data_IF_778054018580
#
_entry.id   IF_778054018580
#
_cell.length_a   1.000
_cell.length_b   1.000
_cell.length_c   1.000
_cell.angle_alpha   90.00
_cell.angle_beta   90.00
_cell.angle_gamma   90.00
#
_symmetry.space_group_name_H-M   'P 1'
#
loop_
_entity.id
_entity.type
_entity.pdbx_description
1 polymer ?
#
# COMPACT_ATOMS: atom_id res chain seq x y z
N UNK A 1 -28.73 6.02 1.94
CA UNK A 1 -28.17 6.09 0.89
C UNK A 1 -27.74 7.54 0.24
N UNK A 2 -28.27 8.47 0.11
CA UNK A 2 -28.03 9.77 -0.75
C UNK A 2 -27.15 10.62 0.74
N UNK A 3 -27.96 10.54 1.69
CA UNK A 3 -27.45 10.90 3.26
C UNK A 3 -25.49 10.70 3.26
N UNK A 4 -25.40 8.71 3.14
CA UNK A 4 -24.17 8.44 3.49
C UNK A 4 -23.31 9.01 2.58
N UNK A 5 -23.76 8.92 1.54
CA UNK A 5 -23.09 9.87 0.23
C UNK A 5 -22.41 11.43 0.17
N UNK A 6 -23.45 11.90 0.99
CA UNK A 6 -23.48 13.47 1.22
C UNK A 6 -22.50 13.54 2.73
N UNK A 7 -22.08 12.67 3.58
CA UNK A 7 -21.32 12.39 4.70
C UNK A 7 -20.49 12.21 3.99
N UNK A 8 -19.97 11.11 3.08
CA UNK A 8 -18.88 10.99 2.95
C UNK A 8 -18.33 12.08 1.75
N UNK A 9 -19.27 12.75 1.27
CA UNK A 9 -18.15 13.92 0.24
C UNK A 9 -17.96 14.63 1.39
N UNK A 10 -18.91 14.83 2.21
CA UNK A 10 -18.48 16.36 3.16
C UNK A 10 -17.09 15.98 3.85
N UNK A 11 -16.86 14.64 4.72
CA UNK A 11 -15.85 13.99 5.21
C UNK A 11 -14.54 14.53 4.36
N UNK A 12 -14.40 14.41 3.04
CA UNK A 12 -13.43 14.20 1.79
C UNK A 12 -13.25 15.94 1.88
N UNK A 13 -14.03 16.80 1.99
CA UNK A 13 -13.85 17.96 1.59
C UNK A 13 -12.78 18.91 3.05
N UNK A 14 -13.79 17.98 4.13
CA UNK A 14 -12.73 18.76 5.08
C UNK A 14 -11.40 18.06 5.77
N UNK A 15 -11.60 16.60 5.43
CA UNK A 15 -10.01 16.08 5.00
C UNK A 15 -9.27 16.57 4.22
N UNK A 16 -9.47 17.06 3.15
CA UNK A 16 -9.05 18.32 1.97
C UNK A 16 -8.45 19.73 2.36
N UNK A 17 -9.17 19.96 3.11
CA UNK A 17 -9.52 21.76 3.38
C UNK A 17 -8.21 21.47 4.83
N UNK A 18 -7.89 20.27 6.31
CA UNK A 18 -6.94 20.22 6.65
C UNK A 18 -5.88 19.86 6.07
N UNK A 19 -5.75 19.08 4.97
CA UNK A 19 -4.37 18.71 4.64
C UNK A 19 -4.14 20.19 3.97
N UNK A 20 -4.50 20.78 3.33
CA UNK A 20 -3.93 22.24 2.60
C UNK A 20 -3.80 23.50 3.48
N UNK A 21 -4.47 23.51 4.97
CA UNK A 21 -4.71 24.10 5.65
C UNK A 21 -2.81 23.59 6.42
N UNK A 22 -2.81 23.05 6.37
CA UNK A 22 -1.31 22.04 7.32
C UNK A 22 -0.75 22.12 6.32
N UNK A 23 -0.46 22.13 4.89
CA UNK A 23 0.31 22.06 3.46
C UNK A 23 0.92 23.74 4.04
N UNK A 24 -0.28 24.81 3.72
CA UNK A 24 0.09 25.92 3.53
C UNK A 24 1.26 26.48 5.07
N UNK A 25 0.84 25.89 6.14
CA UNK A 25 1.83 26.29 7.38
C UNK A 25 2.72 25.50 7.77
N UNK A 26 3.30 24.78 6.81
CA UNK A 26 4.53 23.45 6.60
C UNK A 26 4.93 24.67 5.85
N UNK A 27 4.87 24.38 4.55
CA UNK A 27 5.46 25.48 3.47
C UNK A 27 5.93 26.95 3.42
N UNK A 28 5.11 27.32 4.54
CA UNK A 28 6.49 28.63 5.55
C UNK A 28 7.28 28.54 6.10
N UNK A 29 7.43 27.03 6.46
CA UNK A 29 8.39 26.66 7.88
C UNK A 29 9.38 25.85 6.97
N UNK A 30 9.35 24.84 6.16
CA UNK A 30 10.43 24.49 5.76
C UNK A 30 9.82 23.75 4.30
N UNK A 31 9.74 24.00 2.97
CA UNK A 31 9.48 23.25 2.05
C UNK A 31 9.41 21.86 1.75
N UNK A 32 11.03 21.55 1.60
CA UNK A 32 11.65 20.32 1.79
C UNK A 32 10.97 19.30 2.46
N UNK A 33 10.68 19.89 3.52
CA UNK A 33 10.22 18.76 4.47
C UNK A 33 8.61 18.29 4.16
N UNK A 34 7.76 19.17 3.48
CA UNK A 34 6.88 19.19 2.67
C UNK A 34 6.31 18.32 1.51
N UNK A 35 7.42 18.19 0.68
CA UNK A 35 8.11 17.12 -0.40
C UNK A 35 7.93 15.93 0.08
N UNK A 36 9.11 15.98 1.23
CA UNK A 36 9.20 14.38 1.63
C UNK A 36 7.75 14.10 2.67
N UNK A 37 6.88 14.59 3.90
CA UNK A 37 5.59 14.26 4.04
C UNK A 37 5.24 14.10 2.90
N UNK A 38 4.51 15.09 1.50
CA UNK A 38 3.96 14.16 0.53
C UNK A 38 4.28 12.73 -0.18
N UNK A 39 5.33 12.53 -0.45
CA UNK A 39 6.11 11.18 -0.58
C UNK A 39 5.41 10.41 0.19
N UNK A 40 6.27 10.51 1.53
CA UNK A 40 5.68 9.66 2.82
C UNK A 40 4.18 9.21 2.46
N UNK A 41 3.47 10.53 2.45
CA UNK A 41 1.69 10.06 2.16
C UNK A 41 1.45 9.17 0.94
N UNK A 42 2.17 9.43 -0.15
CA UNK A 42 1.89 8.70 -1.46
C UNK A 42 1.38 6.87 -0.99
N UNK A 43 2.80 6.15 -0.81
CA UNK A 43 2.94 4.96 -0.61
C UNK A 43 1.77 4.31 0.25
N UNK A 44 1.54 4.71 1.24
CA UNK A 44 0.43 4.80 2.31
C UNK A 44 -0.76 4.67 1.88
N UNK A 45 -1.51 5.86 0.79
CA UNK A 45 -2.66 5.65 0.16
C UNK A 45 -2.84 6.60 0.69
N UNK A 46 -2.42 7.58 1.74
CA UNK A 46 -3.28 8.30 2.48
C UNK A 46 -3.44 9.98 1.89
N UNK A 47 -3.26 10.37 0.66
CA UNK A 47 -3.38 11.45 -0.19
C UNK A 47 -3.95 10.94 -1.49
N UNK A 48 -4.86 12.12 -2.03
CA UNK A 48 -5.49 12.07 -3.62
C UNK A 48 -4.04 11.43 -4.29
N UNK A 49 -4.19 11.07 -5.20
CA UNK A 49 -3.50 10.78 -6.90
C UNK A 49 -4.26 11.20 -7.63
N UNK A 50 -3.15 11.79 -8.86
CA UNK A 50 -3.74 11.84 -10.40
C UNK A 50 -3.11 11.46 -11.22
N UNK A 51 -2.89 10.83 -12.71
CA UNK A 51 -2.11 10.61 -13.49
C UNK A 51 -2.33 9.75 -14.22
N UNK A 52 -1.94 9.00 -15.32
CA UNK A 52 -2.20 7.69 -16.27
C UNK A 52 -2.05 6.68 -15.74
N UNK A 53 -3.90 5.94 -16.57
CA UNK A 53 -3.88 5.28 -15.66
C UNK A 53 -4.23 3.67 -16.47
N UNK A 54 -4.38 2.51 -16.09
CA UNK A 54 -4.81 1.60 -17.01
C UNK A 54 -6.18 0.64 -16.24
N UNK A 55 -6.95 1.11 -16.84
CA UNK A 55 -8.22 0.10 -16.75
C UNK A 55 -9.00 -0.86 -16.83
N UNK A 56 -9.42 -1.61 -15.99
CA UNK A 56 -9.98 -2.89 -16.11
C UNK A 56 -11.27 -3.03 -15.47
N UNK A 57 -12.15 -3.38 -16.60
CA UNK A 57 -13.53 -3.30 -15.87
C UNK A 57 -14.15 -4.91 -15.85
N UNK A 58 -14.59 -5.38 -15.15
CA UNK A 58 -15.49 -6.90 -14.67
C UNK A 58 -16.62 -6.25 -14.95
N UNK A 59 -17.92 -6.88 -15.58
CA UNK A 59 -19.05 -6.70 -15.37
C UNK A 59 -19.99 -8.50 -15.39
N UNK A 60 -20.46 -8.66 -14.15
CA UNK A 60 -21.80 -9.89 -14.03
C UNK A 60 -22.16 -10.23 -15.47
N UNK A 61 -22.46 -11.28 -15.75
CA UNK A 61 -23.12 -11.65 -17.17
C UNK A 61 -24.48 -11.48 -16.89
N UNK A 62 -24.86 -10.90 -17.88
CA UNK A 62 -26.34 -10.71 -17.91
C UNK A 62 -27.41 -11.62 -17.25
N UNK A 63 -26.97 -12.92 -17.55
CA UNK A 63 -28.23 -14.24 -16.74
C UNK A 63 -28.03 -13.76 -15.47
N UNK A 64 -26.84 -13.75 -14.95
CA UNK A 64 -26.30 -13.48 -13.51
C UNK A 64 -27.33 -12.10 -12.70
N UNK A 65 -27.24 -10.77 -13.58
CA UNK A 65 -27.75 -10.00 -12.86
C UNK A 65 -29.16 -9.97 -13.17
N UNK A 66 -29.51 -10.28 -14.13
CA UNK A 66 -31.92 -11.54 -14.29
C UNK A 66 -31.53 -12.31 -12.83
N UNK A 67 -31.00 -13.18 -12.46
CA UNK A 67 -31.48 -14.37 -11.81
C UNK A 67 -30.16 -14.63 -10.52
N UNK A 68 -29.45 -13.80 -9.87
CA UNK A 68 -28.66 -13.70 -8.93
C UNK A 68 -28.12 -15.23 -8.54
N UNK A 69 -29.16 -15.84 -8.04
CA UNK A 69 -28.86 -17.23 -7.35
C UNK A 69 -28.52 -18.09 -8.26
N UNK A 70 -29.40 -18.23 -9.14
CA UNK A 70 -29.33 -19.26 -10.52
C UNK A 70 -27.87 -19.56 -10.97
N UNK A 71 -27.39 -18.36 -11.45
CA UNK A 71 -26.12 -17.94 -12.08
C UNK A 71 -25.14 -17.23 -10.93
N UNK A 72 -24.72 -17.71 -9.74
CA UNK A 72 -24.15 -17.30 -9.17
C UNK A 72 -22.78 -17.16 -9.30
N UNK A 73 -22.59 -18.60 -10.40
CA UNK A 73 -20.93 -18.72 -10.52
C UNK A 73 -20.20 -17.34 -11.42
N UNK A 74 -21.89 -17.01 -12.46
CA UNK A 74 -21.43 -15.82 -13.55
C UNK A 74 -21.25 -14.68 -12.86
N UNK A 75 -20.87 -14.44 -11.94
CA UNK A 75 -20.77 -13.34 -10.89
C UNK A 75 -19.59 -13.06 -10.18
N UNK A 76 -18.95 -12.22 -10.37
CA UNK A 76 -17.62 -11.52 -10.15
C UNK A 76 -17.55 -11.83 -8.65
N UNK A 77 -16.04 -12.60 -8.53
CA UNK A 77 -15.84 -12.80 -7.04
C UNK A 77 -14.89 -12.27 -6.65
N UNK A 78 -14.87 -12.02 -4.66
CA UNK A 78 -13.76 -11.38 -4.37
C UNK A 78 -12.43 -11.60 -4.99
N UNK A 79 -11.97 -13.25 -5.15
CA UNK A 79 -10.54 -13.62 -5.55
C UNK A 79 -10.67 -12.99 -6.91
N UNK A 80 -11.52 -12.92 -8.10
CA UNK A 80 -11.43 -12.56 -9.39
C UNK A 80 -10.41 -10.94 -9.09
N UNK A 81 -11.49 -10.21 -8.51
CA UNK A 81 -10.85 -8.97 -8.05
C UNK A 81 -9.18 -8.59 -7.72
N UNK A 82 -9.23 -9.99 -6.03
CA UNK A 82 -8.02 -10.22 -6.14
C UNK A 82 -6.54 -9.86 -6.70
N UNK A 83 -7.02 -11.32 -7.81
CA UNK A 83 -5.99 -11.73 -8.79
C UNK A 83 -5.73 -10.42 -9.85
N UNK A 84 -6.79 -9.15 -10.44
CA UNK A 84 -6.57 -8.18 -10.99
C UNK A 84 -5.73 -7.56 -10.17
N UNK A 85 -6.10 -7.34 -8.93
CA UNK A 85 -5.68 -6.49 -8.12
C UNK A 85 -4.02 -6.51 -7.59
N UNK A 86 -3.86 -7.74 -7.25
CA UNK A 86 -2.33 -8.24 -7.40
C UNK A 86 -1.84 -8.07 -8.88
N UNK A 87 -1.97 -8.52 -9.91
CA UNK A 87 -1.31 -8.55 -10.78
C UNK A 87 -0.65 -7.29 -11.27
N UNK A 88 -1.97 -5.54 -11.15
CA UNK A 88 -1.94 -4.84 -11.33
C UNK A 88 -0.72 -4.08 -10.56
N UNK A 89 -0.59 -4.38 -9.15
CA UNK A 89 0.65 -4.62 -8.17
C UNK A 89 1.58 -4.43 -8.68
N UNK A 90 1.88 -5.70 -9.28
CA UNK A 90 3.06 -6.53 -9.46
C UNK A 90 3.27 -5.80 -10.95
N UNK A 91 2.58 -5.57 -11.83
CA UNK A 91 2.79 -4.74 -13.11
C UNK A 91 3.39 -3.01 -12.83
N UNK A 92 4.09 -2.75 -11.75
CA UNK A 92 4.17 -1.74 -11.32
C UNK A 92 2.97 -0.43 -11.11
N UNK A 93 1.87 -0.79 -10.78
CA UNK A 93 1.23 0.16 -10.42
C UNK A 93 1.42 0.66 -9.17
N UNK A 94 1.11 2.58 -9.09
CA UNK A 94 1.22 2.76 -7.86
C UNK A 94 0.50 3.54 -7.28
N UNK A 95 -0.81 2.98 -7.51
CA UNK A 95 -2.19 3.11 -6.91
C UNK A 95 -3.27 2.31 -7.87
N UNK A 96 -3.70 2.06 -7.26
CA UNK A 96 -5.14 0.94 -7.63
C UNK A 96 -6.33 1.52 -6.57
N UNK A 97 -7.29 1.53 -7.36
CA UNK A 97 -8.55 1.66 -6.47
C UNK A 97 -10.21 1.10 -7.80
N UNK A 98 -10.92 0.63 -6.81
CA UNK A 98 -12.09 -0.38 -7.24
C UNK A 98 -13.55 0.80 -7.10
N UNK A 99 -14.11 0.55 -8.18
CA UNK A 99 -15.40 1.40 -7.76
C UNK A 99 -14.96 3.08 -6.92
N UNK A 100 -14.25 3.48 -7.40
CA UNK A 100 -13.46 4.77 -6.63
C UNK A 100 -12.85 4.71 -5.32
N UNK A 101 -13.10 3.28 -4.37
CA UNK A 101 -12.39 3.11 -3.62
C UNK A 101 -10.95 2.41 -3.22
N UNK A 102 -10.11 3.34 -2.95
CA UNK A 102 -8.21 3.12 -3.05
C UNK A 102 -8.25 2.01 -2.16
N UNK A 103 -7.38 1.05 -2.76
CA UNK A 103 -7.17 0.07 -2.17
C UNK A 103 -5.47 0.52 -1.42
N UNK A 104 -5.36 -0.09 0.00
CA UNK A 104 -4.54 0.55 0.25
C UNK A 104 -3.49 -0.96 0.69
N UNK A 105 -2.15 -0.90 1.40
CA UNK A 105 -1.32 -2.11 1.84
C UNK A 105 -1.83 -2.85 2.48
N UNK A 106 -2.73 -2.28 3.34
CA UNK A 106 -3.35 -2.87 4.72
C UNK A 106 -4.99 -3.79 4.13
N UNK A 107 -5.05 -2.71 3.01
CA UNK A 107 -6.79 -3.27 2.38
C UNK A 107 -6.97 -4.47 2.28
N UNK A 108 -8.29 -5.29 1.89
CA UNK A 108 -8.87 -6.09 2.25
C UNK A 108 -9.65 -6.09 1.22
N UNK A 109 -10.19 -7.17 0.44
CA UNK A 109 -10.73 -7.38 -0.76
C UNK A 109 -11.30 -8.92 -0.30
N UNK A 110 -12.89 -8.50 -0.12
CA UNK A 110 -13.64 -10.02 0.65
C UNK A 110 -15.03 -10.25 -0.34
N UNK A 111 -15.36 -11.56 -0.37
CA UNK A 111 -17.02 -11.59 -0.39
C UNK A 111 -17.91 -11.74 0.67
N UNK A 112 -18.64 -10.64 0.75
CA UNK A 112 -19.74 -10.89 1.98
C UNK A 112 -21.10 -11.03 1.31
N UNK A 113 -21.55 -12.51 1.18
CA UNK A 113 -22.65 -13.13 0.88
C UNK A 113 -22.77 -12.64 -0.89
N UNK A 114 -23.93 -11.85 -1.31
CA UNK A 114 -23.90 -11.56 -2.54
C UNK A 114 -22.63 -10.54 -3.18
N UNK A 115 -22.40 -9.86 -1.99
CA UNK A 115 -21.91 -8.45 -2.34
C UNK A 115 -20.01 -8.87 -2.15
N UNK A 116 -18.99 -7.89 -2.70
CA UNK A 116 -17.94 -7.65 -2.70
C UNK A 116 -17.26 -6.60 -2.01
N UNK A 117 -16.26 -6.58 -0.80
CA UNK A 117 -16.32 -5.57 -0.03
C UNK A 117 -14.78 -5.40 -0.58
N UNK A 118 -14.59 -3.94 -0.75
CA UNK A 118 -13.24 -3.34 -0.92
C UNK A 118 -13.26 -2.64 0.32
N UNK A 119 -12.04 -2.60 1.07
CA UNK A 119 -11.81 -1.95 2.69
C UNK A 119 -12.37 -1.90 3.42
N UNK A 120 -13.96 -2.30 3.28
CA UNK A 120 -15.31 -2.41 4.40
C UNK A 120 -16.25 -1.89 3.36
N UNK A 121 -15.61 -1.38 2.08
CA UNK A 121 -17.07 -0.74 1.84
C UNK A 121 -17.43 -1.80 0.30
N UNK A 122 -18.54 -1.65 0.44
CA UNK A 122 -19.20 -2.57 -0.76
C UNK A 122 -19.45 -2.16 -2.19
N UNK A 123 -18.67 -3.15 -3.07
CA UNK A 123 -18.93 -2.75 -4.18
C UNK A 123 -19.90 -3.80 -5.03
N UNK A 124 -20.20 -2.85 -6.41
CA UNK A 124 -21.29 -3.97 -7.21
C UNK A 124 -20.65 -3.90 -8.82
N UNK A 125 -21.57 -4.72 -9.14
CA UNK A 125 -20.88 -4.67 -10.58
C UNK A 125 -21.68 -3.85 -11.67
N UNK A 126 -21.15 -3.43 -12.53
CA UNK A 126 -19.65 -3.42 -12.96
C UNK A 126 -18.86 -2.78 -11.60
N UNK A 127 -17.79 -4.22 -11.85
CA UNK A 127 -16.11 -3.34 -11.26
C UNK A 127 -15.60 -2.72 -11.86
N UNK A 128 -15.43 -1.27 -12.16
CA UNK A 128 -13.99 -0.64 -12.56
C UNK A 128 -12.59 -0.60 -11.75
N UNK A 129 -11.90 -1.28 -12.15
CA UNK A 129 -10.40 -1.24 -11.60
C UNK A 129 -9.64 -0.39 -12.19
N UNK A 130 -9.02 0.80 -11.38
CA UNK A 130 -8.38 1.70 -12.06
C UNK A 130 -6.79 1.56 -11.11
N UNK A 131 -5.93 1.82 -12.36
CA UNK A 131 -4.70 1.43 -11.92
C UNK A 131 -3.77 2.65 -12.27
N UNK A 132 -3.39 3.95 -11.50
CA UNK A 132 -2.06 4.44 -11.53
C UNK A 132 -0.82 4.26 -11.84
N UNK A 133 0.24 4.88 -12.85
CA UNK A 133 1.12 4.39 -13.25
C UNK A 133 1.28 3.94 -14.79
N UNK A 134 2.24 3.97 -15.44
CA UNK A 134 3.00 3.47 -16.65
C UNK A 134 1.57 3.06 -16.98
N UNK A 135 0.61 3.32 -17.54
CA UNK A 135 -0.23 1.99 -18.23
C UNK A 135 0.00 1.34 -19.66
N UNK A 136 0.74 2.34 -20.31
CA UNK A 136 1.54 0.49 -21.48
C UNK A 136 2.34 -0.28 -20.72
N UNK A 137 3.43 -0.18 -19.32
CA UNK A 137 4.11 -1.03 -19.02
C UNK A 137 3.12 -1.97 -17.81
N UNK A 138 1.92 -1.50 -17.00
CA UNK A 138 1.14 -2.01 -16.49
C UNK A 138 0.08 -3.19 -17.54
N UNK A 139 -0.53 -2.83 -18.71
CA UNK A 139 -0.69 -3.56 -19.70
C UNK A 139 -0.14 -4.36 -20.24
N UNK A 140 1.06 -4.49 -20.66
CA UNK A 140 1.80 -5.48 -21.32
C UNK A 140 2.64 -6.16 -20.01
N UNK A 141 2.64 -5.87 -18.78
CA UNK A 141 2.95 -6.59 -17.60
C UNK A 141 1.50 -7.46 -17.33
N UNK A 142 0.19 -7.00 -17.50
CA UNK A 142 -0.78 -8.07 -16.95
C UNK A 142 -0.93 -8.99 -17.94
N UNK A 143 -0.28 -8.94 -19.69
CA UNK A 143 -0.50 -9.68 -20.37
C UNK A 143 0.48 -10.56 -20.27
N UNK A 144 1.60 -10.75 -19.23
CA UNK A 144 2.53 -11.43 -19.18
C UNK A 144 2.33 -12.31 -18.09
N UNK A 145 1.71 -12.11 -17.01
CA UNK A 145 1.20 -12.68 -16.01
C UNK A 145 -0.11 -13.63 -15.92
N UNK A 146 -0.41 -14.71 -15.20
CA UNK A 146 -1.84 -15.51 -14.92
C UNK A 146 -3.13 -14.90 -14.76
N UNK A 147 -2.78 -13.49 -14.42
CA UNK A 147 -3.75 -12.81 -14.42
C UNK A 147 -4.73 -12.31 -16.04
N UNK A 148 -4.16 -12.58 -17.02
CA UNK A 148 -4.23 -12.59 -18.48
C UNK A 148 -5.35 -14.15 -18.69
N UNK A 149 -4.51 -14.68 -18.20
CA UNK A 149 -5.66 -16.55 -18.44
C UNK A 149 -6.54 -16.59 -17.53
N UNK A 150 -6.67 -15.75 -16.43
CA UNK A 150 -7.80 -15.98 -15.73
C UNK A 150 -8.76 -15.09 -15.95
N UNK A 151 -8.80 -13.84 -16.70
CA UNK A 151 -9.33 -13.09 -17.09
C UNK A 151 -10.06 -13.81 -18.66
N UNK A 152 -9.36 -14.34 -19.26
CA UNK A 152 -9.81 -15.02 -20.79
C UNK A 152 -10.64 -16.21 -19.88
N UNK A 153 -10.18 -16.82 -18.53
CA UNK A 153 -11.57 -17.62 -18.22
C UNK A 153 -12.69 -17.25 -17.76
N UNK A 154 -12.50 -16.06 -17.15
CA UNK A 154 -13.70 -14.84 -16.91
C UNK A 154 -14.75 -15.19 -17.96
N UNK A 155 -13.98 -14.78 -18.70
CA UNK A 155 -14.94 -14.50 -20.06
C UNK A 155 -15.14 -15.39 -21.10
N UNK A 156 -14.89 -16.87 -21.08
CA UNK A 156 -15.01 -17.53 -22.20
C UNK A 156 -16.03 -18.28 -21.52
N UNK A 157 -15.80 -19.17 -20.14
CA UNK A 157 -16.27 -19.88 -19.55
C UNK A 157 -17.56 -19.25 -18.39
N UNK A 158 -17.61 -18.42 -17.77
CA UNK A 158 -18.43 -17.98 -16.83
C UNK A 158 -18.90 -16.35 -17.29
N UNK A 159 -19.17 -15.46 -18.80
CA UNK A 159 -19.74 -14.81 -19.60
C UNK A 159 -19.33 -13.44 -18.77
N UNK A 160 -18.33 -13.27 -17.95
CA UNK A 160 -18.17 -12.50 -16.99
C UNK A 160 -17.59 -11.13 -18.16
N UNK A 161 -17.75 -9.96 -18.42
CA UNK A 161 -17.65 -9.36 -19.39
C UNK A 161 -16.29 -8.13 -18.61
N UNK A 162 -15.30 -8.54 -19.91
CA UNK A 162 -14.18 -7.83 -19.57
C UNK A 162 -13.55 -6.89 -20.70
N UNK A 163 -13.39 -6.15 -20.46
CA UNK A 163 -12.85 -4.73 -20.77
C UNK A 163 -12.07 -3.88 -20.17
N UNK A 164 -10.78 -3.09 -21.16
CA UNK A 164 -9.54 -2.31 -20.92
C UNK A 164 -9.77 -1.38 -21.38
N UNK A 165 -9.09 -0.24 -20.99
CA UNK A 165 -8.73 1.05 -21.58
C UNK A 165 -7.49 1.74 -20.93
N UNK A 166 -7.14 2.94 -21.45
CA UNK A 166 -5.96 3.23 -21.09
C UNK A 166 -7.03 4.87 -20.70
N UNK A 167 -7.03 5.56 -19.78
CA UNK A 167 -7.53 7.06 -18.87
C UNK A 167 -6.11 8.06 -18.81
N UNK A 168 -5.95 9.02 -19.56
CA UNK A 168 -4.78 9.98 -19.63
C UNK A 168 -4.79 10.48 -18.17
N UNK A 169 -5.65 10.67 -17.31
CA UNK A 169 -5.98 11.51 -16.42
C UNK A 169 -6.84 11.05 -15.53
N UNK A 170 -6.55 10.14 -14.74
CA UNK A 170 -7.41 9.41 -13.91
C UNK A 170 -7.03 9.89 -12.10
N UNK A 171 -8.12 9.99 -11.84
CA UNK A 171 -7.79 10.36 -10.14
C UNK A 171 -8.46 9.62 -8.97
N UNK A 172 -8.10 9.28 -8.21
CA UNK A 172 -8.30 8.74 -6.84
C UNK A 172 -8.21 9.36 -5.75
N UNK A 173 -9.16 9.08 -4.78
CA UNK A 173 -8.65 10.09 -3.06
C UNK A 173 -8.04 9.05 -2.56
N UNK A 174 -7.35 9.70 -1.68
CA UNK A 174 -7.18 9.15 -0.05
C UNK A 174 -7.62 8.32 0.00
N UNK A 175 -7.05 7.40 1.28
CA UNK A 175 -7.82 7.16 2.31
C UNK A 175 -7.64 7.87 3.57
N UNK A 176 -8.82 7.92 4.18
CA UNK A 176 -9.11 8.24 4.97
C UNK A 176 -8.17 7.76 6.30
N UNK A 177 -7.14 8.35 6.96
CA UNK A 177 -6.14 7.68 7.85
C UNK A 177 -6.99 6.78 8.77
N UNK A 178 -6.39 5.70 9.13
CA UNK A 178 -6.80 4.82 10.05
C UNK A 178 -5.91 5.11 11.53
N UNK A 179 -6.78 6.10 12.16
CA UNK A 179 -6.09 6.08 13.60
C UNK A 179 -5.72 5.27 13.93
N UNK A 180 -4.46 5.94 14.80
CA UNK A 180 -3.01 5.02 15.04
C UNK A 180 -3.39 5.03 16.99
N UNK A 181 -4.20 4.72 17.60
CA UNK A 181 -4.15 4.82 18.89
C UNK A 181 -3.31 4.18 19.94
N UNK A 182 -3.01 3.58 19.34
CA UNK A 182 -1.90 2.57 20.29
C UNK A 182 -0.32 2.55 20.46
N UNK A 183 0.12 2.53 18.86
CA UNK A 183 1.42 2.71 18.07
C UNK A 183 1.81 4.40 18.45
N UNK A 184 3.27 4.45 18.69
CA UNK A 184 3.67 5.22 18.97
C UNK A 184 4.87 5.06 18.16
N UNK A 185 5.29 6.55 17.18
CA UNK A 185 6.29 6.56 16.70
C UNK A 185 7.81 6.47 17.58
N UNK A 186 8.62 5.40 16.91
CA UNK A 186 10.13 5.34 17.74
C UNK A 186 10.89 6.46 17.20
N UNK A 187 11.04 7.51 18.16
CA UNK A 187 12.35 8.25 17.19
C UNK A 187 13.57 7.87 17.26
N UNK A 188 14.34 8.10 16.17
CA UNK A 188 15.49 7.14 15.67
C UNK A 188 16.53 7.88 16.99
N UNK A 189 17.00 6.49 17.83
CA UNK A 189 18.16 7.76 18.82
C UNK A 189 19.02 7.78 18.14
N UNK A 190 19.64 9.44 18.26
CA UNK A 190 20.16 10.07 17.87
C UNK A 190 21.91 9.44 18.01
N UNK A 191 22.51 9.08 16.89
CA UNK A 191 23.76 8.57 17.25
C UNK A 191 24.49 9.23 18.08
N UNK A 192 24.83 8.97 19.18
CA UNK A 192 25.67 10.15 20.30
C UNK A 192 27.18 9.90 19.72
N UNK A 193 27.54 11.08 19.09
CA UNK A 193 28.74 11.30 18.39
C UNK A 193 30.14 11.18 19.89
N UNK A 194 30.91 10.44 19.93
CA UNK A 194 31.76 10.20 20.71
C UNK A 194 32.70 11.59 20.10
N UNK A 195 32.46 12.16 21.48
CA UNK A 195 33.25 13.13 21.51
C UNK A 195 34.23 13.06 22.36
N UNK A 196 35.46 12.33 21.43
CA UNK A 196 36.67 12.58 21.69
C UNK A 196 37.45 13.70 21.93
N UNK A 197 37.02 14.24 23.51
CA UNK A 197 38.25 15.29 23.64
C UNK A 197 39.47 14.46 24.53
N UNK A 198 40.83 14.19 23.66
CA UNK A 198 41.95 13.96 24.58
C UNK A 198 42.13 14.95 25.55
N UNK A 199 42.51 14.60 27.26
CA UNK A 199 43.29 15.44 27.54
C UNK A 199 44.37 14.73 27.84
N UNK A 200 45.60 14.97 27.61
CA UNK A 200 47.10 14.77 28.12
C UNK A 200 47.11 15.17 29.58
N UNK A 201 47.04 14.07 30.13
CA UNK A 201 48.02 14.35 31.78
C UNK A 201 49.03 12.97 31.87
N UNK A 202 49.95 13.52 31.66
CA UNK A 202 51.41 12.72 32.28
C UNK A 202 51.41 12.74 33.85
N UNK A 203 50.96 11.93 34.94
CA UNK A 203 52.26 11.85 36.02
C UNK A 203 52.97 10.14 36.09
N UNK A 204 53.75 10.16 36.17
CA UNK A 204 55.01 9.04 36.17
C UNK A 204 54.49 9.02 37.79
N UNK A 205 55.03 7.39 38.17
CA UNK A 205 55.28 7.26 39.32
C UNK A 205 55.55 5.53 39.44
N UNK A 206 56.60 5.11 39.15
CA UNK A 206 57.62 4.35 39.50
C UNK A 206 57.30 3.04 40.74
N UNK A 207 58.19 2.08 40.52
CA UNK A 207 57.65 1.09 41.47
C UNK A 207 57.39 -0.19 41.66
N UNK A 208 57.33 -1.34 40.82
CA UNK A 208 58.20 -1.86 41.79
C UNK A 208 57.91 -3.73 42.02
N UNK A 209 58.69 -4.74 40.98
CA UNK A 209 59.31 -5.55 41.71
C UNK A 209 58.28 -6.91 41.49
N UNK A 210 58.58 -7.68 40.92
CA UNK A 210 58.89 -9.25 41.47
C UNK A 210 57.44 -10.34 41.67
N UNK A 211 57.23 -11.05 40.67
CA UNK A 211 58.05 -12.82 41.23
C UNK A 211 57.29 -13.26 40.15
N UNK A 212 57.94 -14.24 38.88
CA UNK A 212 57.25 -15.68 38.88
C UNK A 212 57.29 -17.05 39.80
N UNK A 213 57.54 -17.72 39.34
CA UNK A 213 56.70 -18.74 38.50
C UNK A 213 56.16 -19.85 38.75
N UNK A 214 56.16 -20.34 37.36
CA UNK A 214 56.32 -22.45 37.37
C UNK A 214 54.96 -22.96 37.25
N UNK A 215 55.15 -23.58 36.29
CA UNK A 215 54.40 -25.03 35.87
C UNK A 215 53.54 -25.60 36.03
N UNK A 216 52.77 -26.40 35.01
CA UNK A 216 53.22 -27.33 34.60
C UNK A 216 51.58 -28.12 34.30
N UNK A 217 51.30 -28.60 32.85
CA UNK A 217 51.53 -29.82 32.22
C UNK A 217 50.31 -30.45 32.08
N UNK A 218 49.77 -30.97 31.31
CA UNK A 218 49.12 -32.21 30.50
C UNK A 218 47.70 -32.43 30.58
N UNK A 219 46.82 -32.51 29.63
CA UNK A 219 46.91 -33.75 28.68
C UNK A 219 45.92 -34.11 28.78
N UNK A 220 45.71 -34.81 27.54
CA UNK A 220 44.44 -36.15 26.98
C UNK A 220 43.55 -35.52 26.10
N UNK A 221 43.53 -36.13 25.23
CA UNK A 221 42.88 -36.56 24.07
C UNK A 221 42.48 -37.83 24.32
N UNK A 222 41.99 -39.03 23.66
CA UNK A 222 40.15 -38.85 22.97
C UNK A 222 39.72 -39.88 22.91
N UNK A 223 37.82 -39.57 22.86
CA UNK A 223 37.51 -40.29 21.63
C UNK A 223 36.10 -39.78 21.02
#
# INVERSE_FOLDING_TARGET
>A
TLIQEGLLAQNGELAEEIRQLSADQLSLSDPDALDELTNLGIAPGAIQVAGEAYVITLTDSEQSQADPVQFREERVQAIDLQVVVNALWASGAEAISVNGTRVSGAGAIRGAGAAVLVDLVPVTSPYKVVAIGNAQEIRSGIASTSASAHLGLLRDRYRIGVSSAIDDAAWMPGISSTQIDFAKPIEPSRPTGSDGSGDDERESNDNGQQDSPDMTQQGGEPE
#
